data_IF_931086889673
#
_entry.id   IF_931086889673
#
_cell.length_a   1.000
_cell.length_b   1.000
_cell.length_c   1.000
_cell.angle_alpha   90.00
_cell.angle_beta   90.00
_cell.angle_gamma   90.00
#
_symmetry.space_group_name_H-M   'P 1'
#
loop_
_entity.id
_entity.type
_entity.pdbx_description
1 polymer ?
#
# COMPACT_ATOMS: atom_id res chain seq x y z
N UNK A 1 15.51 -40.82 10.66
CA UNK A 1 16.67 -40.27 10.53
C UNK A 1 15.76 -39.04 9.50
N UNK A 2 15.87 -37.81 10.09
CA UNK A 2 15.23 -36.70 9.49
C UNK A 2 16.72 -35.46 9.11
N UNK A 3 15.90 -35.42 7.33
CA UNK A 3 16.91 -34.99 6.38
C UNK A 3 16.50 -33.49 6.57
N UNK A 4 17.08 -33.01 6.82
CA UNK A 4 17.29 -30.65 6.87
C UNK A 4 17.49 -30.75 5.21
N UNK A 5 16.60 -29.80 4.55
CA UNK A 5 17.40 -28.80 4.11
C UNK A 5 17.34 -27.78 4.40
N UNK A 6 18.35 -27.26 3.71
CA UNK A 6 18.45 -25.79 3.96
C UNK A 6 18.36 -25.04 2.85
N UNK A 7 18.21 -23.85 2.44
CA UNK A 7 18.27 -22.28 1.24
C UNK A 7 19.78 -22.04 1.47
N UNK A 8 20.67 -22.57 0.43
CA UNK A 8 22.05 -21.43 0.13
C UNK A 8 21.62 -19.98 -0.41
N UNK A 9 22.68 -19.48 -0.18
CA UNK A 9 23.00 -18.11 -0.80
C UNK A 9 22.39 -17.86 -1.62
N UNK A 10 22.13 -18.78 -2.69
CA UNK A 10 21.92 -18.49 -3.99
C UNK A 10 20.52 -18.74 -4.47
N UNK A 11 19.69 -19.17 -3.36
CA UNK A 11 18.14 -19.71 -3.26
C UNK A 11 18.20 -20.93 -3.78
N UNK A 12 19.15 -22.31 -3.49
CA UNK A 12 19.28 -23.36 -4.09
C UNK A 12 18.81 -24.37 -2.69
N UNK A 13 17.89 -25.24 -2.82
CA UNK A 13 17.78 -25.84 -1.69
C UNK A 13 19.02 -27.19 -1.46
N UNK A 14 19.80 -27.07 -0.66
CA UNK A 14 20.57 -28.32 -0.62
C UNK A 14 20.10 -29.23 0.48
N UNK A 15 20.42 -30.65 1.03
CA UNK A 15 20.71 -31.44 1.96
C UNK A 15 21.86 -31.08 2.50
N UNK A 16 21.80 -30.93 3.96
CA UNK A 16 22.90 -31.47 4.57
C UNK A 16 23.21 -32.48 5.23
N UNK A 17 24.29 -33.14 4.87
CA UNK A 17 25.04 -34.31 5.69
C UNK A 17 24.83 -33.91 7.14
N UNK A 18 24.52 -35.09 8.05
CA UNK A 18 24.76 -35.20 9.34
C UNK A 18 26.22 -34.73 10.23
N UNK A 19 26.87 -34.43 9.44
CA UNK A 19 28.21 -33.88 9.71
C UNK A 19 28.28 -32.05 9.52
N UNK A 20 27.25 -31.68 8.93
CA UNK A 20 27.06 -30.23 9.12
C UNK A 20 28.02 -30.15 7.62
N UNK A 21 28.80 -30.71 6.65
CA UNK A 21 29.58 -30.17 6.47
C UNK A 21 29.20 -30.05 4.33
N UNK A 22 29.11 -29.02 3.87
CA UNK A 22 28.78 -28.92 2.33
C UNK A 22 29.48 -30.01 1.44
N UNK A 23 28.88 -30.84 0.48
CA UNK A 23 29.04 -31.70 -0.16
C UNK A 23 29.77 -31.25 -1.22
N UNK A 24 31.32 -31.86 -1.00
CA UNK A 24 32.13 -31.63 -2.38
C UNK A 24 31.72 -31.79 -3.91
N UNK A 25 32.29 -30.63 -4.54
CA UNK A 25 31.37 -30.64 -5.74
C UNK A 25 31.31 -31.61 -7.27
N UNK A 26 31.40 -32.82 -6.48
CA UNK A 26 31.49 -34.25 -6.70
C UNK A 26 30.26 -35.02 -7.09
N UNK A 27 29.43 -34.67 -5.73
CA UNK A 27 27.75 -34.99 -5.98
C UNK A 27 26.61 -34.21 -6.94
N UNK A 28 27.15 -33.97 -7.91
CA UNK A 28 26.50 -33.40 -8.87
C UNK A 28 25.33 -34.36 -9.61
N UNK A 29 25.09 -35.57 -10.22
CA UNK A 29 24.28 -36.22 -10.17
C UNK A 29 22.98 -36.61 -9.95
N UNK A 30 22.65 -35.96 -9.07
CA UNK A 30 21.05 -36.07 -8.66
C UNK A 30 20.19 -35.37 -9.56
N UNK A 31 19.33 -36.53 -9.84
CA UNK A 31 18.33 -36.34 -10.33
C UNK A 31 17.32 -34.81 -10.46
N UNK A 32 17.37 -33.87 -10.57
CA UNK A 32 16.78 -32.58 -10.48
C UNK A 32 15.15 -32.99 -11.07
N UNK A 33 14.65 -32.91 -9.51
CA UNK A 33 13.27 -33.16 -9.56
C UNK A 33 12.66 -31.97 -10.20
N UNK A 34 12.01 -32.49 -11.31
CA UNK A 34 10.80 -31.41 -12.34
C UNK A 34 9.76 -31.28 -11.44
N UNK A 35 9.59 -30.33 -11.14
CA UNK A 35 8.68 -29.85 -10.24
C UNK A 35 7.20 -30.18 -11.07
N UNK A 36 6.15 -30.37 -10.99
CA UNK A 36 4.80 -30.12 -11.08
C UNK A 36 4.39 -29.17 -11.32
N UNK A 37 3.58 -28.65 -12.73
CA UNK A 37 2.60 -27.34 -12.66
C UNK A 37 2.06 -26.67 -11.33
N UNK A 38 1.42 -27.96 -10.47
CA UNK A 38 0.87 -27.78 -9.58
C UNK A 38 1.59 -26.93 -8.20
N UNK A 39 2.90 -27.83 -8.55
CA UNK A 39 3.78 -27.62 -7.28
C UNK A 39 4.51 -25.83 -7.56
N UNK A 40 4.88 -25.89 -8.85
CA UNK A 40 5.55 -24.37 -9.27
C UNK A 40 4.40 -23.30 -8.79
N UNK A 41 3.29 -23.61 -8.87
CA UNK A 41 1.78 -22.74 -8.75
C UNK A 41 2.20 -22.29 -7.13
N UNK A 42 1.80 -23.93 -6.53
CA UNK A 42 1.85 -23.65 -4.80
C UNK A 42 3.00 -22.71 -3.98
N UNK A 43 3.93 -22.98 -4.96
CA UNK A 43 5.20 -22.31 -4.25
C UNK A 43 5.32 -20.65 -4.87
N UNK A 44 4.75 -20.21 -6.01
CA UNK A 44 4.74 -19.14 -5.99
C UNK A 44 3.89 -18.04 -5.37
N UNK A 45 2.95 -19.04 -4.79
CA UNK A 45 1.72 -18.21 -3.68
C UNK A 45 2.09 -17.94 -2.74
N UNK A 46 3.03 -19.52 -2.07
CA UNK A 46 3.59 -18.99 -0.58
C UNK A 46 4.33 -18.18 -0.34
N UNK A 47 5.55 -17.77 -1.94
CA UNK A 47 6.50 -16.65 -1.54
C UNK A 47 5.84 -15.63 -1.90
N UNK A 48 4.55 -15.15 -2.87
CA UNK A 48 3.76 -14.08 -2.93
C UNK A 48 3.12 -13.63 -1.51
N UNK A 49 2.60 -14.90 -0.87
CA UNK A 49 2.25 -14.25 0.69
C UNK A 49 2.82 -13.85 1.66
N UNK A 50 4.45 -14.46 1.45
CA UNK A 50 5.65 -13.48 2.28
C UNK A 50 5.81 -12.62 2.02
N UNK A 51 6.57 -12.04 1.05
CA UNK A 51 6.62 -11.14 0.12
C UNK A 51 5.14 -9.75 0.31
N UNK A 52 4.15 -10.17 0.35
CA UNK A 52 2.70 -9.05 1.08
C UNK A 52 2.88 -8.79 2.36
N UNK A 53 3.01 -10.12 3.41
CA UNK A 53 2.87 -9.73 4.67
C UNK A 53 4.25 -8.57 5.01
N UNK A 54 5.56 -8.80 4.06
CA UNK A 54 6.78 -7.92 4.35
C UNK A 54 6.65 -6.30 3.53
N UNK A 55 5.97 -6.92 2.66
CA UNK A 55 6.18 -5.05 2.24
C UNK A 55 4.98 -4.89 1.67
N UNK A 56 3.40 -5.05 2.33
CA UNK A 56 2.14 -4.77 2.00
C UNK A 56 1.38 -5.43 1.01
N UNK A 57 2.27 -5.14 -0.22
CA UNK A 57 2.20 -5.26 -1.77
C UNK A 57 3.03 -5.84 -2.47
N UNK A 58 2.74 -6.91 -3.32
CA UNK A 58 3.58 -7.38 -4.65
C UNK A 58 3.22 -7.00 -5.89
N UNK A 59 4.32 -5.93 -6.52
CA UNK A 59 4.10 -5.60 -8.07
C UNK A 59 4.48 -6.86 -8.57
N UNK A 60 4.01 -7.15 -9.85
CA UNK A 60 3.97 -8.13 -10.99
C UNK A 60 3.47 -7.92 -12.15
N UNK A 61 4.08 -7.97 -13.45
CA UNK A 61 3.91 -7.85 -14.48
C UNK A 61 3.10 -9.06 -14.81
N UNK A 62 2.05 -8.65 -15.54
CA UNK A 62 0.69 -9.78 -15.92
C UNK A 62 1.70 -10.98 -17.20
N UNK A 63 2.69 -10.69 -17.41
CA UNK A 63 3.49 -11.63 -18.21
C UNK A 63 4.35 -12.51 -17.39
N UNK A 64 4.62 -12.63 -16.05
CA UNK A 64 5.19 -12.69 -15.18
C UNK A 64 4.19 -14.33 -14.48
N UNK A 65 3.15 -13.48 -13.93
CA UNK A 65 1.72 -14.15 -13.50
C UNK A 65 1.79 -15.13 -15.00
N UNK A 66 1.22 -15.07 -15.80
CA UNK A 66 0.85 -16.21 -16.59
C UNK A 66 2.14 -17.49 -16.64
N UNK A 67 3.14 -16.78 -16.83
CA UNK A 67 4.67 -17.78 -16.65
C UNK A 67 4.70 -18.46 -15.82
N UNK A 68 3.87 -18.06 -14.04
CA UNK A 68 3.71 -19.06 -13.56
C UNK A 68 2.86 -20.13 -13.33
N UNK A 69 1.52 -19.86 -14.26
CA UNK A 69 0.52 -20.39 -14.76
C UNK A 69 0.60 -21.25 -15.73
N UNK A 70 2.36 -21.08 -16.48
CA UNK A 70 2.26 -21.92 -18.17
C UNK A 70 1.50 -21.41 -19.13
N UNK A 71 0.55 -20.59 -18.76
CA UNK A 71 -0.06 -19.81 -19.60
C UNK A 71 0.47 -19.10 -20.58
N UNK A 72 0.46 -19.53 -22.08
CA UNK A 72 0.84 -18.95 -23.11
C UNK A 72 0.39 -17.83 -24.24
N UNK A 73 -1.15 -18.43 -24.05
CA UNK A 73 -1.95 -16.96 -24.53
C UNK A 73 -2.96 -16.65 -23.39
N UNK A 74 -3.58 -15.27 -23.52
CA UNK A 74 -4.69 -14.96 -22.81
C UNK A 74 -5.76 -15.37 -23.50
N UNK A 75 -7.04 -16.04 -22.22
CA UNK A 75 -7.97 -16.75 -22.70
C UNK A 75 -9.03 -15.99 -22.11
N UNK A 76 -10.83 -16.27 -22.04
CA UNK A 76 -11.56 -16.09 -21.18
C UNK A 76 -11.26 -17.29 -19.97
N UNK A 77 -10.93 -18.47 -20.33
CA UNK A 77 -10.61 -19.68 -19.72
C UNK A 77 -9.66 -19.55 -18.63
N UNK A 78 -8.41 -19.31 -19.30
CA UNK A 78 -6.91 -18.82 -18.76
C UNK A 78 -7.46 -17.63 -17.64
N UNK A 79 -8.10 -16.76 -17.57
CA UNK A 79 -8.81 -15.25 -16.96
C UNK A 79 -8.93 -15.90 -15.82
N UNK A 80 -10.37 -16.97 -16.12
CA UNK A 80 -11.16 -17.84 -14.64
C UNK A 80 -10.09 -18.52 -14.14
N UNK A 81 -9.34 -19.14 -14.61
CA UNK A 81 -8.44 -20.33 -14.02
C UNK A 81 -7.65 -19.21 -13.17
N UNK A 82 -7.07 -18.12 -13.14
CA UNK A 82 -6.26 -17.02 -12.41
C UNK A 82 -6.92 -16.37 -11.61
N UNK A 83 -8.15 -15.97 -11.90
CA UNK A 83 -8.81 -15.47 -10.89
C UNK A 83 -9.91 -16.40 -10.04
N UNK A 84 -9.64 -17.27 -10.19
CA UNK A 84 -10.60 -17.79 -9.36
C UNK A 84 -9.39 -18.36 -8.27
N UNK A 85 -7.79 -18.95 -8.90
CA UNK A 85 -6.79 -18.85 -7.80
C UNK A 85 -6.53 -17.58 -7.11
N UNK A 86 -6.36 -16.57 -7.21
CA UNK A 86 -6.15 -15.46 -6.38
C UNK A 86 -7.44 -15.05 -5.65
N UNK A 87 -8.73 -15.85 -5.77
CA UNK A 87 -9.65 -14.92 -5.12
C UNK A 87 -9.50 -16.76 -4.21
N UNK A 88 -9.04 -18.31 -4.79
CA UNK A 88 -8.99 -18.96 -3.57
C UNK A 88 -7.83 -19.02 -2.60
N UNK A 89 -6.87 -18.04 -2.47
CA UNK A 89 -5.85 -17.64 -2.45
C UNK A 89 -6.25 -16.52 -0.87
N UNK A 90 -7.41 -15.85 -1.23
CA UNK A 90 -8.03 -14.00 -0.89
C UNK A 90 -6.70 -13.24 -0.84
N UNK A 91 -6.22 -13.16 -2.41
CA UNK A 91 -5.68 -12.61 -2.89
C UNK A 91 -6.23 -11.41 -3.72
N UNK A 92 -5.93 -10.08 -3.81
CA UNK A 92 -6.72 -8.73 -4.59
C UNK A 92 -5.38 -7.97 -5.29
N UNK A 93 -5.98 -7.90 -6.43
CA UNK A 93 -5.27 -7.19 -7.77
C UNK A 93 -5.93 -5.75 -8.15
N UNK A 94 -4.67 -4.87 -7.98
CA UNK A 94 -5.07 -3.81 -8.74
C UNK A 94 -3.85 -3.25 -9.69
N UNK A 95 -4.35 -2.53 -11.13
CA UNK A 95 -5.96 -3.02 -11.52
C UNK A 95 -6.63 -4.06 -11.10
N UNK A 96 -7.61 -4.32 -11.32
CA UNK A 96 -8.07 -5.81 -11.41
C UNK A 96 -8.07 -6.61 -12.38
N UNK A 97 -7.39 -7.70 -12.43
CA UNK A 97 -7.16 -8.77 -13.64
C UNK A 97 -7.86 -8.85 -14.59
N UNK A 98 -7.85 -8.56 -15.56
CA UNK A 98 -8.80 -8.44 -16.55
C UNK A 98 -8.23 -9.15 -18.32
N UNK A 99 -8.93 -9.29 -18.86
CA UNK A 99 -8.45 -9.26 -20.62
C UNK A 99 -8.04 -8.21 -21.14
N UNK A 100 -8.20 -7.46 -20.66
CA UNK A 100 -7.70 -5.45 -21.31
C UNK A 100 -6.22 -4.92 -20.46
N UNK A 101 -5.62 -6.11 -19.78
CA UNK A 101 -4.52 -5.82 -19.53
C UNK A 101 -3.29 -6.11 -20.22
N UNK A 102 -2.36 -5.22 -20.52
CA UNK A 102 -1.35 -5.77 -22.01
C UNK A 102 -0.35 -6.72 -20.58
N UNK A 103 0.22 -7.12 -21.52
CA UNK A 103 1.03 -8.72 -20.61
C UNK A 103 2.28 -7.76 -19.78
N UNK A 104 2.57 -6.28 -20.35
CA UNK A 104 3.94 -5.83 -19.90
C UNK A 104 3.03 -5.02 -18.63
N UNK A 105 1.71 -5.18 -18.81
CA UNK A 105 1.50 -3.97 -17.72
C UNK A 105 1.76 -5.08 -15.92
N UNK A 106 1.98 -3.69 -15.34
CA UNK A 106 1.96 -4.37 -13.48
C UNK A 106 0.67 -3.98 -12.82
N UNK A 107 0.34 -5.43 -11.86
CA UNK A 107 -0.10 -5.77 -10.75
C UNK A 107 0.31 -5.39 -9.33
N UNK A 108 -0.19 -4.66 -8.56
CA UNK A 108 0.06 -4.95 -7.15
C UNK A 108 -0.75 -6.12 -6.75
N UNK A 109 -0.60 -6.81 -6.22
CA UNK A 109 -0.97 -8.38 -5.48
C UNK A 109 -1.06 -7.79 -4.09
N UNK A 110 -2.47 -8.03 -3.11
CA UNK A 110 -2.41 -7.50 -1.71
C UNK A 110 -3.09 -8.91 -0.94
N UNK A 111 -3.03 -9.04 0.10
CA UNK A 111 -3.80 -9.88 0.90
C UNK A 111 -5.17 -8.95 1.74
N UNK A 112 -5.70 -8.26 0.92
CA UNK A 112 -6.92 -7.45 1.48
C UNK A 112 -7.42 -6.40 0.50
N UNK A 113 -8.66 -6.60 0.57
CA UNK A 113 -9.16 -5.53 -0.22
C UNK A 113 -9.31 -4.42 -0.69
N UNK A 114 -8.31 -3.98 -1.84
CA UNK A 114 -7.89 -3.06 -1.68
C UNK A 114 -9.07 -1.64 -2.86
N UNK A 115 -9.35 -0.85 -2.65
CA UNK A 115 -10.87 0.09 -3.07
C UNK A 115 -10.17 0.88 -4.16
N UNK A 116 -10.37 1.29 -5.35
CA UNK A 116 -10.21 2.35 -6.27
C UNK A 116 -11.55 3.21 -6.04
N UNK A 117 -11.84 4.65 -6.02
CA UNK A 117 -12.61 4.80 -5.83
C UNK A 117 -12.87 5.77 -7.42
N UNK A 118 -11.87 5.92 -8.05
CA UNK A 118 -12.23 6.84 -9.26
C UNK A 118 -11.48 5.97 -10.49
N UNK A 119 -11.38 6.92 -11.83
CA UNK A 119 -10.01 7.19 -12.47
C UNK A 119 -8.95 7.88 -11.63
N UNK A 120 -7.46 7.00 -11.99
CA UNK A 120 -6.33 7.83 -11.00
C UNK A 120 -5.70 8.68 -12.36
N UNK A 121 -5.20 9.52 -12.13
CA UNK A 121 -4.17 10.59 -12.20
C UNK A 121 -2.98 9.37 -12.86
N UNK A 122 -2.39 10.08 -14.18
CA UNK A 122 -1.08 8.51 -14.33
C UNK A 122 0.14 9.44 -13.27
N UNK A 123 -0.01 10.07 -13.03
CA UNK A 123 1.88 11.07 -12.45
C UNK A 123 0.63 11.44 -11.33
N UNK A 124 1.84 12.19 -10.04
CA UNK A 124 1.31 12.48 -8.79
C UNK A 124 1.30 14.15 -9.09
N UNK A 125 2.42 14.52 -10.02
CA UNK A 125 2.16 15.78 -10.85
C UNK A 125 0.93 16.15 -11.91
N UNK A 126 0.39 15.29 -12.13
CA UNK A 126 -0.99 15.53 -13.61
C UNK A 126 -1.92 16.10 -12.02
N UNK A 127 -2.15 15.45 -11.23
CA UNK A 127 -2.61 15.43 -9.87
C UNK A 127 -2.76 17.13 -9.51
N UNK A 128 -1.44 17.26 -9.16
CA UNK A 128 -1.62 18.59 -8.64
C UNK A 128 -1.62 19.72 -9.48
N UNK A 129 -1.26 19.38 -10.55
CA UNK A 129 -1.99 20.88 -11.84
C UNK A 129 -2.47 20.45 -11.86
N UNK A 130 -3.96 19.23 -11.85
CA UNK A 130 -5.30 19.16 -11.79
C UNK A 130 -6.33 20.04 -10.80
N UNK A 131 -5.59 20.32 -9.55
CA UNK A 131 -6.26 20.44 -8.29
C UNK A 131 -5.59 21.93 -8.24
N UNK A 132 -4.60 22.44 -8.44
CA UNK A 132 -4.28 23.99 -9.11
C UNK A 132 -5.11 24.79 -9.77
N UNK A 133 -4.88 23.63 -10.93
CA UNK A 133 -5.70 24.61 -12.16
C UNK A 133 -7.40 24.97 -11.52
N UNK A 134 -8.02 23.98 -10.96
CA UNK A 134 -9.28 24.34 -10.64
C UNK A 134 -9.59 24.77 -9.30
N UNK A 135 -8.74 24.71 -8.38
CA UNK A 135 -8.28 25.25 -6.88
C UNK A 135 -9.14 24.26 -5.85
N UNK A 136 -8.95 23.15 -6.18
CA UNK A 136 -9.92 21.96 -5.39
C UNK A 136 -9.30 22.15 -3.96
N UNK A 137 -8.62 22.68 -3.26
CA UNK A 137 -8.11 23.27 -2.34
C UNK A 137 -9.05 23.64 -1.06
N UNK A 138 -10.25 24.69 -2.47
CA UNK A 138 -10.89 25.61 -1.48
C UNK A 138 -11.97 24.23 -0.79
N UNK A 139 -12.30 23.25 -1.71
CA UNK A 139 -13.45 22.77 -1.46
C UNK A 139 -12.58 21.85 0.11
N UNK A 140 -11.21 21.77 1.06
CA UNK A 140 -10.74 21.41 1.76
C UNK A 140 -10.92 22.94 2.59
N UNK A 141 -11.52 23.98 2.45
CA UNK A 141 -11.26 25.40 3.32
C UNK A 141 -10.20 25.79 3.26
N UNK A 142 -9.35 25.60 2.49
CA UNK A 142 -7.92 26.19 2.24
C UNK A 142 -7.72 27.72 1.90
N UNK A 143 -7.00 28.30 2.04
CA UNK A 143 -6.49 29.52 1.64
C UNK A 143 -5.49 30.09 1.26
N UNK A 144 -4.81 31.17 0.46
CA UNK A 144 -3.37 31.73 0.58
C UNK A 144 -2.53 30.14 0.60
N UNK A 145 -2.58 29.79 -0.86
CA UNK A 145 -2.12 28.38 -1.00
C UNK A 145 -0.87 28.34 -1.63
N UNK A 146 0.30 27.55 -1.03
CA UNK A 146 1.52 27.85 -1.57
C UNK A 146 2.12 26.40 -1.86
N UNK A 147 1.84 26.11 -3.22
CA UNK A 147 2.46 24.81 -4.10
C UNK A 147 4.09 24.93 -4.30
N UNK A 148 4.39 23.54 -4.05
CA UNK A 148 5.44 23.08 -3.91
C UNK A 148 6.43 23.92 -2.99
N UNK A 149 5.90 24.43 -2.09
CA UNK A 149 6.69 24.81 -0.90
C UNK A 149 7.64 24.47 -0.15
N UNK A 150 9.10 25.29 -0.15
CA UNK A 150 9.98 24.69 0.71
C UNK A 150 9.89 25.30 1.94
N UNK A 151 9.74 24.88 2.45
CA UNK A 151 9.89 25.56 4.36
C UNK A 151 11.34 25.64 4.77
N UNK A 152 11.82 27.26 5.11
CA UNK A 152 13.16 27.50 6.31
C UNK A 152 13.47 26.05 6.66
N UNK A 153 15.14 26.08 6.30
CA UNK A 153 15.84 24.89 7.26
C UNK A 153 15.38 23.17 6.67
N UNK A 154 15.03 23.45 5.81
CA UNK A 154 14.55 21.73 4.66
C UNK A 154 14.56 22.08 3.34
N UNK A 155 15.33 20.73 2.90
CA UNK A 155 15.11 20.14 1.47
C UNK A 155 13.85 20.06 0.99
N UNK A 156 12.86 19.29 2.03
CA UNK A 156 12.15 18.67 0.96
C UNK A 156 10.86 20.07 1.00
N UNK A 157 10.02 19.38 -0.17
CA UNK A 157 8.65 20.23 -0.70
C UNK A 157 7.14 19.62 -0.35
N UNK A 158 6.93 20.26 0.10
CA UNK A 158 4.97 20.48 0.26
C UNK A 158 3.78 20.37 -1.15
N UNK A 159 3.82 19.52 -1.42
CA UNK A 159 2.63 19.55 -2.29
C UNK A 159 1.82 21.01 -2.39
N UNK A 160 1.13 21.01 -1.26
CA UNK A 160 0.46 22.17 -0.66
C UNK A 160 0.48 22.98 0.54
N UNK A 161 0.82 24.23 0.91
CA UNK A 161 0.79 24.27 2.11
C UNK A 161 -0.06 25.78 2.01
N UNK A 162 -0.94 26.03 3.18
CA UNK A 162 -1.90 27.11 2.80
C UNK A 162 -2.59 27.53 4.76
N UNK A 163 -4.02 28.39 4.31
CA UNK A 163 -4.28 28.71 5.94
C UNK A 163 -5.66 28.25 6.20
N UNK A 164 -6.42 27.80 6.69
CA UNK A 164 -7.71 27.63 7.18
C UNK A 164 -8.03 28.36 8.39
N UNK A 165 -8.92 29.68 8.56
CA UNK A 165 -9.38 30.12 9.43
C UNK A 165 -7.98 30.50 10.12
N UNK A 166 -7.74 30.39 11.70
CA UNK A 166 -6.20 30.42 12.37
C UNK A 166 -5.45 29.45 12.47
N UNK A 167 -5.80 28.08 11.27
CA UNK A 167 -4.46 27.24 11.16
C UNK A 167 -3.44 27.32 10.04
N UNK A 168 -2.36 26.64 10.08
CA UNK A 168 -1.60 26.20 8.99
C UNK A 168 -2.11 24.94 8.54
N UNK A 169 -1.96 24.54 7.16
CA UNK A 169 -2.52 23.67 6.83
C UNK A 169 -1.36 22.79 5.57
N UNK A 170 -0.98 21.64 6.18
CA UNK A 170 -0.51 20.66 5.20
C UNK A 170 -1.30 20.09 4.44
N UNK A 171 -1.09 19.85 3.39
CA UNK A 171 -1.82 19.11 1.64
C UNK A 171 -0.90 18.17 1.29
N UNK A 172 -1.02 17.17 1.40
CA UNK A 172 -0.26 16.12 0.83
C UNK A 172 -0.96 15.11 0.02
N UNK A 173 -0.63 15.11 -1.72
CA UNK A 173 -1.70 14.33 -2.40
C UNK A 173 -0.39 13.03 -2.62
N UNK A 174 -1.15 12.09 -3.11
CA UNK A 174 -0.68 10.87 -3.91
C UNK A 174 -1.75 10.44 -4.89
N UNK A 175 -1.52 10.05 -5.71
CA UNK A 175 -1.73 9.70 -7.07
C UNK A 175 -2.76 8.10 -6.76
N UNK A 176 -2.01 7.41 -6.39
CA UNK A 176 -2.30 5.90 -5.65
C UNK A 176 -2.32 5.86 -4.39
N UNK A 177 -2.15 4.57 -3.69
CA UNK A 177 -2.21 4.96 -2.36
C UNK A 177 -1.24 5.47 -1.70
N UNK A 178 -1.30 5.78 -0.80
CA UNK A 178 -0.53 6.79 0.04
C UNK A 178 0.48 5.87 0.69
N UNK A 179 0.05 4.67 1.44
CA UNK A 179 1.01 4.03 2.65
C UNK A 179 1.32 4.85 3.52
N UNK A 180 2.12 4.05 4.66
CA UNK A 180 2.71 4.54 5.60
C UNK A 180 3.41 5.63 5.51
N UNK A 181 4.83 5.52 4.41
CA UNK A 181 5.61 6.62 4.13
C UNK A 181 4.85 8.48 3.83
N UNK A 182 3.44 7.89 3.04
CA UNK A 182 2.76 9.33 2.75
C UNK A 182 2.31 9.77 4.39
N UNK A 183 1.83 9.21 4.62
CA UNK A 183 1.63 9.38 6.45
C UNK A 183 2.70 10.06 7.11
N UNK A 184 3.71 9.20 7.27
CA UNK A 184 5.05 10.18 7.88
C UNK A 184 5.64 11.37 7.11
N UNK A 185 5.41 11.13 5.82
CA UNK A 185 5.60 12.72 5.13
C UNK A 185 4.90 13.59 5.63
N UNK A 186 3.19 13.73 5.49
CA UNK A 186 2.56 15.00 6.40
C UNK A 186 3.30 14.81 7.83
N UNK A 187 3.34 13.79 8.45
CA UNK A 187 3.71 14.51 9.73
C UNK A 187 5.16 15.05 10.19
N UNK A 188 5.81 14.56 9.07
CA UNK A 188 7.17 15.46 9.28
C UNK A 188 7.02 16.95 8.76
N UNK A 189 6.16 17.21 7.72
CA UNK A 189 5.89 18.41 7.32
C UNK A 189 4.92 19.61 8.27
N UNK A 190 4.12 18.90 8.90
CA UNK A 190 3.73 19.41 10.21
C UNK A 190 4.75 19.80 11.17
N UNK A 191 5.51 19.03 11.30
CA UNK A 191 6.74 19.00 12.24
C UNK A 191 7.85 20.66 11.69
N UNK A 192 8.13 20.24 10.75
CA UNK A 192 8.52 21.35 10.20
C UNK A 192 8.04 22.97 10.72
N UNK A 193 6.45 22.94 10.09
CA UNK A 193 5.86 24.14 10.36
C UNK A 193 5.53 24.44 11.60
N UNK A 194 5.55 23.23 12.72
CA UNK A 194 5.24 23.53 13.97
C UNK A 194 6.24 24.50 14.89
N UNK A 195 7.52 24.17 14.28
CA UNK A 195 9.09 24.84 14.56
C UNK A 195 8.64 26.33 13.78
N UNK A 196 7.84 26.34 13.05
CA UNK A 196 8.18 27.67 12.32
C UNK A 196 7.08 28.73 12.89
N UNK A 197 5.75 28.23 13.21
CA UNK A 197 4.89 28.89 13.94
C UNK A 197 4.23 28.00 15.17
N UNK A 198 5.27 28.33 15.88
CA UNK A 198 5.00 27.60 17.40
C UNK A 198 3.41 27.53 18.39
N UNK A 199 2.79 28.58 17.84
CA UNK A 199 1.51 29.17 18.58
C UNK A 199 0.54 28.77 17.60
N UNK A 200 0.43 28.35 16.64
CA UNK A 200 -0.14 28.00 15.50
C UNK A 200 -0.62 26.43 15.13
N UNK A 201 -2.15 26.14 15.10
CA UNK A 201 -2.59 24.88 14.63
C UNK A 201 -2.05 23.91 13.52
N UNK A 202 -1.39 23.18 13.64
CA UNK A 202 -1.69 22.89 12.18
C UNK A 202 -2.17 21.25 11.65
N UNK A 203 -3.27 21.74 11.09
CA UNK A 203 -4.30 20.82 10.19
C UNK A 203 -3.20 20.08 9.38
N UNK A 204 -3.52 18.76 8.90
CA UNK A 204 -3.01 17.75 7.91
C UNK A 204 -3.99 16.49 7.17
N UNK A 205 -3.45 17.04 5.87
CA UNK A 205 -4.38 16.77 4.68
C UNK A 205 -3.78 15.40 3.94
N UNK A 206 -4.33 14.32 3.94
CA UNK A 206 -3.90 13.22 3.10
C UNK A 206 -4.72 13.13 2.22
N UNK A 207 -4.42 13.30 1.06
CA UNK A 207 -5.15 13.12 -0.44
C UNK A 207 -4.50 11.59 -1.05
N UNK A 208 -5.26 10.77 -0.98
CA UNK A 208 -5.33 9.28 -2.03
C UNK A 208 -5.89 9.13 -2.98
N UNK A 209 -5.13 8.29 -4.32
CA UNK A 209 -6.64 7.96 -4.89
C UNK A 209 -7.32 6.67 -4.44
N UNK A 210 -6.64 5.99 -3.68
CA UNK A 210 -6.59 4.51 -3.24
C UNK A 210 -6.82 4.24 -1.38
N UNK A 211 -7.79 4.04 -0.77
CA UNK A 211 -7.70 3.44 -0.03
C UNK A 211 -6.95 2.20 0.39
N UNK A 212 -6.29 2.13 1.29
CA UNK A 212 -5.40 0.71 1.90
C UNK A 212 -5.25 0.31 2.97
N UNK A 213 -4.84 -0.38 3.80
CA UNK A 213 -4.61 -0.79 4.96
C UNK A 213 -3.47 0.17 6.07
N UNK A 214 -2.22 -0.51 5.25
CA UNK A 214 -0.67 0.94 5.27
C UNK A 214 -1.10 2.36 6.27
N UNK A 215 -1.88 2.89 5.33
CA UNK A 215 -2.20 4.29 5.48
C UNK A 215 -3.20 4.60 6.54
N UNK A 216 -4.32 3.56 6.74
CA UNK A 216 -5.11 3.34 8.12
C UNK A 216 -4.53 2.76 9.11
N UNK A 217 -3.70 1.98 9.25
CA UNK A 217 -2.99 1.76 10.82
C UNK A 217 -2.13 2.85 10.72
N UNK A 218 -1.42 3.50 10.01
CA UNK A 218 -0.39 4.46 10.23
C UNK A 218 -1.30 5.33 10.90
N UNK A 219 -2.09 6.03 10.27
CA UNK A 219 -3.07 6.91 10.95
C UNK A 219 -3.51 6.20 12.72
N UNK A 220 -4.60 5.31 12.72
CA UNK A 220 -4.23 4.81 13.86
C UNK A 220 -3.62 5.09 15.06
N UNK A 221 -2.53 4.20 14.53
CA UNK A 221 -1.20 4.72 15.29
C UNK A 221 -0.60 5.67 15.94
N UNK A 222 -1.43 6.68 15.61
CA UNK A 222 -0.96 8.49 16.16
C UNK A 222 -1.59 8.53 17.51
N UNK A 223 -1.22 9.38 18.34
CA UNK A 223 -2.08 10.32 19.30
C UNK A 223 -3.56 10.60 18.99
N UNK A 224 -3.88 10.44 20.13
CA UNK A 224 -5.36 11.07 19.87
C UNK A 224 -5.58 12.29 19.39
N UNK A 225 -4.20 13.36 20.02
CA UNK A 225 -4.58 15.14 19.74
C UNK A 225 -4.07 15.13 18.43
N UNK A 226 -2.97 14.21 17.76
CA UNK A 226 -2.49 14.33 16.43
C UNK A 226 -3.17 13.77 15.76
N UNK A 227 -4.45 12.35 15.82
CA UNK A 227 -4.65 12.10 14.80
C UNK A 227 -5.84 12.75 14.46
N UNK A 228 -6.92 13.67 15.74
CA UNK A 228 -7.75 14.64 15.28
C UNK A 228 -7.43 15.49 14.44
N UNK A 229 -6.20 16.00 14.85
CA UNK A 229 -6.13 17.06 13.18
C UNK A 229 -5.67 16.60 12.08
N UNK A 230 -5.53 15.05 11.55
CA UNK A 230 -5.50 14.32 10.50
C UNK A 230 -6.82 14.22 9.72
N UNK A 231 -6.86 14.66 8.40
CA UNK A 231 -7.76 14.48 7.73
C UNK A 231 -7.20 13.52 6.01
N UNK A 232 -8.04 12.18 6.58
CA UNK A 232 -7.99 11.51 5.36
C UNK A 232 -8.83 11.60 4.50
N UNK A 233 -8.59 12.03 3.12
CA UNK A 233 -9.30 11.91 2.11
C UNK A 233 -8.90 10.98 0.67
N UNK A 234 -10.06 10.55 0.02
CA UNK A 234 -9.85 9.94 -1.42
C UNK A 234 -10.38 10.49 -2.52
N UNK A 235 -9.52 11.07 -3.48
CA UNK A 235 -10.28 11.71 -4.61
C UNK A 235 -10.79 10.72 -5.65
N UNK A 236 -12.12 11.09 -6.38
CA UNK A 236 -12.69 10.42 -7.56
C UNK A 236 -12.49 11.28 -8.24
N UNK A 237 -12.11 11.07 -9.10
CA UNK A 237 -11.99 11.27 -10.68
C UNK A 237 -12.82 10.43 -11.84
N UNK A 238 -13.18 11.21 -12.97
CA UNK A 238 -14.14 10.84 -13.67
C UNK A 238 -14.12 11.47 -14.98
N UNK A 239 -12.61 11.00 -15.27
CA UNK A 239 -12.13 11.34 -16.80
C UNK A 239 -12.93 11.75 -17.56
N UNK A 240 -14.48 10.75 -18.21
CA UNK A 240 -14.93 11.27 -18.99
C UNK A 240 -15.93 12.35 -19.05
N UNK A 241 -15.93 12.66 -17.74
CA UNK A 241 -17.16 13.86 -17.40
C UNK A 241 -16.71 14.86 -16.59
N UNK A 242 -15.07 14.90 -16.68
CA UNK A 242 -14.26 15.81 -16.09
C UNK A 242 -14.76 16.50 -14.59
N UNK A 243 -15.02 15.36 -13.75
CA UNK A 243 -15.43 15.69 -12.53
C UNK A 243 -14.81 14.80 -11.97
N UNK A 244 -14.19 15.77 -10.62
CA UNK A 244 -13.57 15.25 -9.27
C UNK A 244 -14.33 16.04 -8.36
N UNK A 245 -14.05 14.96 -7.20
CA UNK A 245 -14.95 15.29 -5.60
C UNK A 245 -13.64 14.56 -4.91
N UNK A 246 -13.96 15.05 -3.40
CA UNK A 246 -13.37 14.66 -1.99
C UNK A 246 -14.09 13.59 -1.15
N UNK A 247 -13.74 12.87 -0.63
CA UNK A 247 -15.01 11.94 -0.17
C UNK A 247 -13.45 11.53 1.37
N UNK A 248 -14.03 12.01 2.57
CA UNK A 248 -13.61 11.83 4.03
C UNK A 248 -13.86 10.00 4.11
N UNK A 249 -12.48 9.51 4.39
CA UNK A 249 -12.36 8.62 4.85
C UNK A 249 -12.57 8.85 6.37
N UNK A 250 -13.53 7.78 6.88
CA UNK A 250 -13.77 7.70 7.91
C UNK A 250 -13.28 6.50 8.46
N UNK A 251 -12.09 6.95 9.66
CA UNK A 251 -11.51 5.85 10.16
C UNK A 251 -12.48 5.10 11.18
N UNK A 252 -12.67 3.98 10.77
CA UNK A 252 -13.26 2.90 11.87
C UNK A 252 -12.65 2.88 13.20
N UNK A 253 -12.93 3.63 14.18
CA UNK A 253 -12.33 3.58 15.49
C UNK A 253 -12.38 2.16 16.08
N UNK A 254 -11.75 1.33 15.94
CA UNK A 254 -11.59 -0.17 17.10
C UNK A 254 -12.11 0.61 18.49
N UNK A 255 -13.09 0.60 18.75
CA UNK A 255 -14.13 0.50 19.75
C UNK A 255 -13.05 -0.48 20.62
N UNK A 256 -12.33 -0.66 21.34
CA UNK A 256 -11.29 -1.32 21.84
C UNK A 256 -11.70 -1.09 23.53
N UNK A 257 -12.47 -0.30 23.53
CA UNK A 257 -13.20 0.09 24.97
C UNK A 257 -14.27 -0.04 25.41
N UNK A 258 -14.54 -1.46 24.76
CA UNK A 258 -16.71 -1.62 25.19
C UNK A 258 -16.37 -3.08 25.47
N UNK A 259 -14.82 -4.01 25.81
CA UNK A 259 -14.87 -4.82 26.31
C UNK A 259 -13.74 -4.98 27.56
N UNK A 260 -13.60 -4.06 28.41
CA UNK A 260 -12.74 -4.25 29.50
C UNK A 260 -13.36 -4.04 30.56
N UNK A 261 -15.44 -3.77 30.98
CA UNK A 261 -16.08 -3.64 31.76
C UNK A 261 -16.56 -4.24 32.13
N UNK A 262 -16.57 -5.63 31.77
CA UNK A 262 -17.95 -6.55 31.95
C UNK A 262 -17.06 -7.69 32.80
N UNK A 263 -15.60 -8.04 33.39
CA UNK A 263 -14.77 -9.02 33.82
C UNK A 263 -13.57 -8.73 34.59
N UNK A 264 -14.25 -7.95 35.48
CA UNK A 264 -12.77 -8.10 36.84
C UNK A 264 -13.93 -8.09 37.92
N UNK A 265 -13.68 -9.23 38.39
CA UNK A 265 -14.42 -9.26 39.95
C UNK A 265 -13.23 -9.37 40.73
N UNK A 266 -12.51 -8.82 41.41
CA UNK A 266 -11.34 -8.35 42.42
C UNK A 266 -12.10 -8.52 43.43
N UNK A 267 -12.23 -9.37 44.37
CA UNK A 267 -12.81 -9.59 45.46
C UNK A 267 -10.76 -9.22 46.00
N UNK A 268 -10.36 -8.26 47.05
CA UNK A 268 -9.40 -8.38 48.05
C UNK A 268 -9.90 -8.08 49.18
N UNK A 269 -9.96 -9.23 49.72
CA UNK A 269 -10.12 -8.96 51.20
C UNK A 269 -8.53 -8.53 52.26
#
# INVERSE_FOLDING_TARGET
MTKVLELNNNGIWVYLSNDGKLPTAEASTKPRVRLTKESKVAFFFENLKNDIEEFGCKPLRVSKLLDYFSIKKRGLANLKVITDRLSSEKLYTLPKYSNELKSGSILRIYNYPVIQWGDLFPREKDLEDYVEKHELYKELKITNVLRQHRPKGTKDKLDFQGDCEDQKVVLELKNGSGGKSAVEQVLRYAGILRKQFPDTIIRMILVTGIQNRETELAISGMLPKQRDLFEWYLYKYHKDFDHFEFKRVELGILDSQKHCESTCPLHCV
#
